data_IF_686551542895
#
_entry.id   IF_686551542895
#
_cell.length_a   1.000
_cell.length_b   1.000
_cell.length_c   1.000
_cell.angle_alpha   90.00
_cell.angle_beta   90.00
_cell.angle_gamma   90.00
#
_symmetry.space_group_name_H-M   'P 1'
#
loop_
_entity.id
_entity.type
_entity.pdbx_description
1 polymer ?
#
# COMPACT_ATOMS: atom_id res chain seq x y z
N UNK A 1 -28.98 47.59 -36.23
CA UNK A 1 -28.70 46.96 -35.27
C UNK A 1 -28.73 45.87 -34.52
N UNK A 2 -28.79 44.81 -35.01
CA UNK A 2 -28.44 43.43 -34.09
C UNK A 2 -28.04 42.21 -34.70
N UNK A 3 -27.21 41.65 -33.68
CA UNK A 3 -26.00 40.78 -34.49
C UNK A 3 -26.50 39.16 -34.53
N UNK A 4 -25.95 38.48 -34.73
CA UNK A 4 -25.43 36.86 -33.85
C UNK A 4 -25.97 35.66 -35.30
N UNK A 5 -24.88 35.28 -36.07
CA UNK A 5 -24.57 33.95 -35.78
C UNK A 5 -25.50 32.85 -36.04
N UNK A 6 -24.90 31.68 -37.08
CA UNK A 6 -24.30 31.16 -36.64
C UNK A 6 -22.99 30.29 -37.45
N UNK A 7 -22.20 30.54 -37.76
CA UNK A 7 -20.76 29.50 -38.58
C UNK A 7 -19.70 29.14 -37.33
N UNK A 8 -19.77 27.90 -38.17
CA UNK A 8 -18.66 26.86 -37.31
C UNK A 8 -19.46 26.06 -35.78
N UNK A 9 -20.20 24.83 -36.63
CA UNK A 9 -19.43 23.39 -37.15
C UNK A 9 -17.81 23.31 -36.49
N UNK A 10 -17.26 22.39 -35.99
CA UNK A 10 -16.32 21.50 -35.75
C UNK A 10 -15.75 21.73 -34.25
N UNK A 11 -15.57 21.07 -33.64
CA UNK A 11 -14.86 21.28 -31.87
C UNK A 11 -15.08 20.15 -31.47
N UNK A 12 -15.30 18.69 -31.87
CA UNK A 12 -14.78 17.17 -31.21
C UNK A 12 -13.49 17.85 -30.20
N UNK A 13 -13.48 18.29 -29.13
CA UNK A 13 -12.68 18.37 -28.52
C UNK A 13 -12.80 17.03 -27.45
N UNK A 14 -12.03 15.82 -27.90
CA UNK A 14 -11.16 14.94 -26.52
C UNK A 14 -11.24 15.78 -25.41
N UNK A 15 -12.19 15.23 -24.23
CA UNK A 15 -12.33 15.33 -22.90
C UNK A 15 -11.16 14.35 -22.70
N UNK A 16 -9.96 15.04 -22.57
CA UNK A 16 -8.75 14.29 -21.83
C UNK A 16 -9.54 13.31 -20.03
N UNK A 17 -9.54 12.41 -20.42
CA UNK A 17 -9.87 11.36 -19.18
C UNK A 17 -8.67 11.69 -17.78
N UNK A 18 -8.38 12.88 -17.26
CA UNK A 18 -7.94 12.99 -15.94
C UNK A 18 -7.93 11.96 -15.60
N UNK A 19 -7.26 10.62 -15.46
CA UNK A 19 -7.31 9.89 -14.64
C UNK A 19 -7.02 10.50 -13.43
N UNK A 20 -7.94 11.33 -12.69
CA UNK A 20 -7.68 11.63 -11.18
C UNK A 20 -6.99 10.32 -10.33
N UNK A 21 -6.33 10.40 -10.23
CA UNK A 21 -5.58 9.62 -8.75
C UNK A 21 -6.52 10.02 -7.73
N UNK A 22 -7.24 8.65 -7.29
CA UNK A 22 -8.48 8.70 -6.47
C UNK A 22 -6.88 8.15 -5.47
N UNK A 23 -6.34 9.13 -5.12
CA UNK A 23 -5.71 9.08 -3.70
C UNK A 23 -6.72 8.76 -2.46
N UNK A 24 -6.90 7.77 -2.33
CA UNK A 24 -7.64 7.35 -1.10
C UNK A 24 -7.99 8.29 -0.12
N UNK A 25 -9.24 8.93 0.01
CA UNK A 25 -9.24 10.19 0.66
C UNK A 25 -8.65 9.75 2.04
N UNK A 26 -7.65 10.19 2.84
CA UNK A 26 -7.21 9.64 4.15
C UNK A 26 -8.05 9.50 5.19
N UNK A 27 -8.34 8.11 5.26
CA UNK A 27 -8.83 7.74 6.71
C UNK A 27 -8.18 8.12 7.89
N UNK A 28 -8.47 9.35 8.60
CA UNK A 28 -7.86 9.90 9.58
C UNK A 28 -7.91 9.27 10.42
N UNK A 29 -7.03 8.28 10.75
CA UNK A 29 -6.91 7.04 11.76
C UNK A 29 -5.97 8.25 12.78
N UNK A 30 -6.82 9.01 13.58
CA UNK A 30 -6.28 9.38 14.75
C UNK A 30 -5.59 8.46 15.67
N UNK A 31 -4.91 8.31 15.21
CA UNK A 31 -3.89 7.20 15.93
C UNK A 31 -3.69 7.17 17.56
N UNK A 32 -5.38 6.72 18.05
CA UNK A 32 -5.38 6.94 19.63
C UNK A 32 -4.38 6.16 20.26
N UNK A 33 -3.52 5.85 20.79
CA UNK A 33 -2.46 5.50 21.56
C UNK A 33 -3.39 4.63 22.66
N UNK A 34 -4.23 3.57 22.51
CA UNK A 34 -4.94 2.17 23.29
C UNK A 34 -3.58 1.32 23.94
N UNK A 35 -3.38 1.64 24.59
CA UNK A 35 -2.50 0.77 24.99
C UNK A 35 -3.43 -0.89 25.35
N UNK A 36 -2.74 -1.73 25.01
CA UNK A 36 -3.97 -2.76 24.97
C UNK A 36 -4.97 -3.72 24.23
N UNK A 37 -4.81 -4.22 23.78
CA UNK A 37 -4.39 -5.27 23.74
C UNK A 37 -4.81 -6.51 22.46
N UNK A 38 -4.27 -5.97 21.27
CA UNK A 38 -3.58 -7.12 20.10
C UNK A 38 -3.34 -5.98 19.26
N UNK A 39 -1.62 -5.78 19.31
CA UNK A 39 -0.81 -5.42 17.77
C UNK A 39 -1.03 -6.47 16.99
N UNK A 40 -1.24 -5.65 15.73
CA UNK A 40 -1.52 -6.19 14.52
C UNK A 40 -0.24 -7.03 14.35
N UNK A 41 -1.05 -8.12 12.87
CA UNK A 41 0.15 -9.17 12.92
C UNK A 41 1.82 -8.43 12.90
N UNK A 42 1.85 -7.32 11.58
CA UNK A 42 2.60 -7.09 10.99
C UNK A 42 3.51 -6.02 12.22
N UNK A 43 2.83 -5.48 12.53
CA UNK A 43 3.25 -4.62 14.07
C UNK A 43 4.03 -5.46 15.11
N UNK A 44 3.73 -6.84 15.10
CA UNK A 44 4.45 -7.87 16.20
C UNK A 44 5.89 -7.69 15.36
N UNK A 45 5.87 -7.78 14.20
CA UNK A 45 7.33 -8.30 14.08
C UNK A 45 8.27 -6.68 13.60
N UNK A 46 7.69 -5.51 13.49
CA UNK A 46 8.64 -4.20 13.37
C UNK A 46 9.98 -4.51 14.19
N UNK A 47 9.66 -5.11 15.26
CA UNK A 47 10.78 -4.59 16.14
C UNK A 47 12.03 -5.41 15.80
N UNK A 48 12.05 -6.50 14.73
CA UNK A 48 13.02 -6.98 14.48
C UNK A 48 13.53 -6.30 13.16
N UNK A 49 13.18 -5.11 12.47
CA UNK A 49 13.81 -4.30 11.32
C UNK A 49 14.72 -3.38 12.24
N UNK A 50 16.00 -3.39 11.68
CA UNK A 50 17.18 -2.64 12.23
C UNK A 50 16.87 -0.89 12.42
N UNK A 51 17.60 -0.41 13.76
CA UNK A 51 17.31 1.14 13.92
C UNK A 51 17.80 1.73 13.23
N UNK A 52 17.34 3.46 13.25
CA UNK A 52 17.93 4.08 12.33
C UNK A 52 17.98 4.29 10.98
N UNK A 53 17.26 3.35 10.43
CA UNK A 53 16.59 2.78 9.01
C UNK A 53 15.26 3.49 8.91
N UNK A 54 15.13 4.04 7.29
CA UNK A 54 13.41 3.91 7.09
C UNK A 54 12.78 2.98 5.86
N UNK A 55 12.22 2.18 5.95
CA UNK A 55 11.67 0.91 5.62
C UNK A 55 10.15 1.21 4.84
N UNK A 56 10.39 0.84 3.06
CA UNK A 56 8.71 1.34 2.79
C UNK A 56 8.34 -0.73 2.25
N UNK A 57 7.54 -0.88 2.73
CA UNK A 57 6.69 -2.41 3.14
C UNK A 57 5.89 -2.48 2.17
N UNK A 58 5.88 -3.38 0.90
CA UNK A 58 4.64 -3.51 0.17
C UNK A 58 4.03 -4.99 0.43
N UNK A 59 2.76 -5.00 0.45
CA UNK A 59 1.84 -6.65 0.38
C UNK A 59 1.39 -6.78 -0.53
N UNK A 60 1.35 -7.54 -1.29
CA UNK A 60 0.31 -7.99 -2.40
C UNK A 60 -0.20 -9.33 -2.33
N UNK A 61 -1.20 -9.31 -1.64
CA UNK A 61 -2.31 -10.32 -1.18
C UNK A 61 -3.79 -10.58 -1.87
N UNK A 62 -4.16 -12.02 -2.00
CA UNK A 62 -5.46 -12.42 -2.69
C UNK A 62 -6.09 -12.62 -1.44
N UNK A 63 -6.89 -12.41 -1.03
CA UNK A 63 -7.81 -13.61 -0.23
C UNK A 63 -9.36 -13.90 -0.55
N UNK A 64 -9.53 -15.59 -0.76
CA UNK A 64 -10.45 -15.97 -1.57
C UNK A 64 -12.09 -15.63 -0.31
N UNK A 65 -13.15 -15.35 -0.24
CA UNK A 65 -13.66 -14.76 -0.01
C UNK A 65 -15.02 -15.83 -0.44
N UNK A 66 -14.94 -17.23 -1.34
CA UNK A 66 -15.83 -17.59 -1.75
C UNK A 66 -16.27 -18.86 -1.01
N UNK A 67 -15.25 -19.22 -0.08
CA UNK A 67 -15.78 -20.43 0.67
C UNK A 67 -16.15 -19.72 2.34
N UNK A 68 -16.60 -20.82 3.10
CA UNK A 68 -16.47 -20.48 4.52
C UNK A 68 -15.16 -20.85 5.24
N UNK A 69 -14.14 -21.49 5.06
CA UNK A 69 -12.62 -21.53 5.77
C UNK A 69 -12.42 -20.47 6.61
N UNK A 70 -11.66 -20.90 7.60
CA UNK A 70 -11.45 -19.69 8.36
C UNK A 70 -9.88 -19.83 8.52
N UNK A 71 -9.18 -20.34 8.44
CA UNK A 71 -7.52 -20.17 7.89
C UNK A 71 -7.21 -19.28 6.62
N UNK A 72 -7.39 -18.03 6.65
CA UNK A 72 -7.17 -17.15 5.66
C UNK A 72 -5.89 -16.35 5.73
N UNK A 73 -4.93 -16.86 6.39
CA UNK A 73 -3.37 -16.19 5.76
C UNK A 73 -3.58 -15.47 4.02
N UNK A 74 -3.10 -14.53 3.99
CA UNK A 74 -3.28 -14.14 2.51
C UNK A 74 -1.95 -14.60 1.86
N UNK A 75 -2.36 -15.09 0.55
CA UNK A 75 -1.99 -15.62 -0.47
C UNK A 75 -0.94 -14.16 -0.96
N UNK A 76 0.48 -14.13 -1.58
CA UNK A 76 0.97 -13.40 -2.30
C UNK A 76 2.20 -12.92 -1.92
N UNK A 77 2.64 -11.60 -2.74
CA UNK A 77 3.91 -10.99 -2.22
C UNK A 77 4.61 -10.06 -1.09
N UNK A 78 5.41 -10.35 -0.53
CA UNK A 78 5.88 -9.42 0.36
C UNK A 78 7.00 -8.93 -0.42
N UNK A 79 7.63 -7.34 -0.16
CA UNK A 79 8.22 -6.38 -0.99
C UNK A 79 9.25 -5.88 0.40
N UNK A 80 10.28 -5.74 0.55
CA UNK A 80 10.69 -4.98 1.40
C UNK A 80 12.14 -4.02 0.97
N UNK A 81 11.65 -2.45 0.43
CA UNK A 81 13.10 -1.88 -0.02
C UNK A 81 12.98 -0.51 0.98
N UNK A 82 14.21 0.06 1.00
CA UNK A 82 14.41 1.32 1.94
C UNK A 82 13.25 2.38 1.40
N UNK A 83 13.49 3.27 2.72
CA UNK A 83 12.34 4.68 2.46
C UNK A 83 12.26 5.32 1.01
N UNK A 84 13.18 5.40 0.38
CA UNK A 84 13.68 5.84 -1.28
C UNK A 84 13.22 4.56 -2.12
N UNK A 85 12.44 3.70 -1.99
CA UNK A 85 12.64 2.62 -3.37
C UNK A 85 13.53 1.54 -3.64
N UNK A 86 14.45 1.89 -3.14
CA UNK A 86 15.79 1.81 -3.64
C UNK A 86 15.63 0.21 -3.06
N UNK A 87 16.10 -1.20 -3.52
CA UNK A 87 16.87 -2.21 -3.21
C UNK A 87 17.41 -2.09 -1.89
N UNK A 88 17.57 -2.89 -0.89
CA UNK A 88 18.24 -2.76 0.31
C UNK A 88 19.52 -3.11 -0.17
N UNK A 89 20.99 -2.93 0.39
CA UNK A 89 21.81 -3.42 0.05
C UNK A 89 21.90 -4.70 1.18
N UNK A 90 23.26 -5.56 0.76
CA UNK A 90 23.23 -7.17 1.06
C UNK A 90 23.40 -7.07 2.01
N UNK A 91 23.76 -6.46 3.09
CA UNK A 91 23.95 -6.09 4.74
C UNK A 91 22.83 -6.51 5.24
N UNK A 92 21.88 -4.97 4.93
CA UNK A 92 20.92 -5.39 5.03
C UNK A 92 19.85 -5.89 5.29
N UNK A 93 19.81 -7.12 3.88
CA UNK A 93 19.13 -7.90 3.31
C UNK A 93 19.03 -9.15 4.18
N UNK A 94 20.69 -9.46 4.76
CA UNK A 94 20.48 -10.37 5.42
C UNK A 94 20.29 -10.14 7.10
N UNK A 95 20.03 -9.07 7.34
CA UNK A 95 20.31 -8.29 8.96
C UNK A 95 18.45 -8.37 9.01
N UNK A 96 17.53 -8.19 7.79
CA UNK A 96 16.26 -8.30 7.98
C UNK A 96 15.73 -9.59 7.72
N UNK A 97 16.15 -10.61 7.44
CA UNK A 97 15.70 -11.80 7.71
C UNK A 97 14.85 -12.58 8.27
N UNK A 98 14.81 -12.38 9.76
CA UNK A 98 14.22 -12.47 10.90
C UNK A 98 12.81 -11.65 10.43
N UNK A 99 12.64 -10.33 10.47
CA UNK A 99 11.52 -10.08 9.73
C UNK A 99 10.62 -10.31 8.98
N UNK A 100 11.80 -10.88 7.94
CA UNK A 100 10.70 -11.68 6.62
C UNK A 100 10.01 -12.37 6.80
N UNK A 101 10.40 -13.60 7.43
CA UNK A 101 10.05 -14.81 8.26
C UNK A 101 9.32 -14.44 8.96
N UNK A 102 9.03 -13.96 10.16
CA UNK A 102 8.29 -13.00 10.87
C UNK A 102 6.37 -12.45 9.96
N UNK A 103 6.71 -12.20 9.34
CA UNK A 103 5.92 -11.69 8.32
C UNK A 103 4.89 -12.68 7.70
N UNK A 104 5.94 -13.78 6.97
CA UNK A 104 5.17 -14.88 6.05
C UNK A 104 4.48 -15.55 7.13
N UNK A 105 5.02 -15.71 8.50
CA UNK A 105 4.47 -16.56 9.44
C UNK A 105 3.11 -16.19 10.25
N UNK A 106 3.42 -14.64 10.07
CA UNK A 106 2.10 -14.09 10.72
C UNK A 106 0.94 -13.21 10.06
N UNK A 107 1.34 -12.66 8.84
CA UNK A 107 0.80 -12.65 7.82
C UNK A 107 0.01 -12.76 6.20
N UNK A 108 1.44 -13.85 6.06
CA UNK A 108 1.15 -14.43 4.50
C UNK A 108 0.41 -15.83 5.05
#
# INVERSE_FOLDING_TARGET
MKIFSYFLLLGLFYIPVSFADTSAKGVDNKMENKQSGNQGALRKCTHLLPEGHKYTISIIGTSDKTTKEVNKQFKGEFKLSSGSKKPLDKKRNEEIKPFIQCVTETVL
#
